data_IF_776964836293
#
_entry.id   IF_776964836293
#
_cell.length_a   1.000
_cell.length_b   1.000
_cell.length_c   1.000
_cell.angle_alpha   90.00
_cell.angle_beta   90.00
_cell.angle_gamma   90.00
#
_symmetry.space_group_name_H-M   'P 1'
#
loop_
_entity.id
_entity.type
_entity.pdbx_description
1 polymer ?
#
# COMPACT_ATOMS: atom_id res chain seq x y z
N UNK A 1 20.86 20.23 8.24
CA UNK A 1 20.67 18.33 8.49
C UNK A 1 19.75 18.37 10.24
N UNK A 2 19.61 18.47 10.94
CA UNK A 2 19.09 18.23 12.20
C UNK A 2 17.35 18.71 12.20
N UNK A 3 17.17 19.86 11.43
CA UNK A 3 15.94 19.72 11.09
C UNK A 3 15.19 18.99 10.02
N UNK A 4 15.51 18.51 8.94
CA UNK A 4 15.05 17.97 8.39
C UNK A 4 15.18 16.47 8.77
N UNK A 5 16.33 16.16 9.37
CA UNK A 5 16.07 14.47 9.91
C UNK A 5 14.64 14.73 11.10
N UNK A 6 14.34 15.75 11.63
CA UNK A 6 13.39 15.62 12.52
C UNK A 6 11.75 15.93 11.82
N UNK A 7 11.59 16.32 10.27
CA UNK A 7 10.54 16.09 9.60
C UNK A 7 10.31 14.66 9.31
N UNK A 8 11.85 14.53 8.76
CA UNK A 8 12.07 12.74 8.28
C UNK A 8 11.72 11.73 9.51
N UNK A 9 11.50 12.20 10.44
CA UNK A 9 10.85 11.37 11.74
C UNK A 9 9.91 10.94 11.61
N UNK A 10 8.73 12.57 12.03
CA UNK A 10 7.75 12.92 11.56
C UNK A 10 6.69 11.79 10.61
N UNK A 11 7.35 12.19 9.66
CA UNK A 11 6.60 11.40 8.56
C UNK A 11 6.73 9.74 8.83
N UNK A 12 7.88 9.30 8.75
CA UNK A 12 8.65 8.16 8.93
C UNK A 12 7.82 7.47 10.83
N UNK A 13 6.80 8.31 11.60
CA UNK A 13 6.23 7.53 12.42
C UNK A 13 4.60 7.90 11.91
N UNK A 14 4.29 8.55 10.78
CA UNK A 14 3.13 8.60 10.07
C UNK A 14 2.74 6.90 9.50
N UNK A 15 4.30 6.53 8.71
CA UNK A 15 4.22 5.56 8.03
C UNK A 15 4.25 4.07 8.97
N UNK A 16 4.88 4.35 10.11
CA UNK A 16 5.12 3.44 11.00
C UNK A 16 3.41 2.95 11.88
N UNK A 17 2.54 3.95 12.01
CA UNK A 17 1.00 4.00 12.32
C UNK A 17 0.06 3.23 11.11
N UNK A 18 0.60 3.68 9.78
CA UNK A 18 -0.04 3.26 9.07
C UNK A 18 0.18 1.82 8.28
N UNK A 19 1.51 1.68 8.47
CA UNK A 19 1.95 0.06 8.59
C UNK A 19 1.37 -0.73 9.59
N UNK A 20 1.10 -0.50 10.73
CA UNK A 20 0.68 -0.84 11.74
C UNK A 20 -0.95 -1.35 11.14
N UNK A 21 -1.52 -0.35 11.04
CA UNK A 21 -3.37 -0.60 10.18
C UNK A 21 -3.18 -1.72 9.45
N UNK A 22 -2.23 -1.84 8.14
CA UNK A 22 -2.32 -2.08 7.28
C UNK A 22 -1.62 -3.41 7.33
N UNK A 23 -0.82 -4.13 8.34
CA UNK A 23 -0.29 -5.18 8.57
C UNK A 23 -1.88 -5.72 9.56
N UNK A 24 -2.34 -5.24 10.37
CA UNK A 24 -3.65 -5.91 11.07
C UNK A 24 -4.36 -5.89 10.09
N UNK A 25 -5.20 -4.78 8.79
CA UNK A 25 -6.08 -5.68 8.32
C UNK A 25 -5.59 -6.58 7.48
N UNK A 26 -4.96 -6.75 6.99
CA UNK A 26 -4.02 -7.66 6.23
C UNK A 26 -3.98 -9.14 6.43
N UNK A 27 -3.94 -8.75 7.95
CA UNK A 27 -4.09 -10.66 8.59
C UNK A 27 -5.12 -10.81 8.84
N UNK A 28 -6.28 -9.69 9.22
CA UNK A 28 -7.31 -10.00 9.29
C UNK A 28 -8.63 -10.14 8.18
N UNK A 29 -7.94 -9.66 7.57
CA UNK A 29 -8.60 -9.52 5.37
C UNK A 29 -7.94 -11.36 4.78
N UNK A 30 -6.90 -11.65 5.57
CA UNK A 30 -6.15 -12.64 4.53
C UNK A 30 -7.01 -14.09 4.55
N UNK A 31 -7.59 -14.49 5.50
CA UNK A 31 -8.29 -16.09 5.21
C UNK A 31 -9.96 -15.76 4.34
N UNK A 32 -10.48 -14.59 4.28
CA UNK A 32 -11.01 -14.37 3.62
C UNK A 32 -10.54 -14.17 1.82
N UNK A 33 -9.64 -13.30 1.68
CA UNK A 33 -8.85 -13.14 0.61
C UNK A 33 -8.26 -14.80 -0.21
N UNK A 34 -7.79 -15.53 0.59
CA UNK A 34 -7.23 -16.77 0.22
C UNK A 34 -8.62 -17.42 0.14
N UNK A 35 -9.53 -17.76 1.04
CA UNK A 35 -11.12 -18.56 0.78
C UNK A 35 -12.27 -17.60 0.37
N UNK A 36 -12.34 -16.99 -0.75
CA UNK A 36 -13.37 -16.03 -1.25
C UNK A 36 -14.65 -17.24 -1.13
N UNK A 37 -15.63 -16.58 -1.31
CA UNK A 37 -17.27 -17.94 -0.75
C UNK A 37 -17.96 -16.78 -1.59
N UNK A 38 -18.69 -17.36 -3.16
CA UNK A 38 -19.53 -16.46 -3.75
C UNK A 38 -20.48 -15.91 -2.28
N UNK A 39 -21.46 -16.22 -1.50
CA UNK A 39 -22.17 -15.67 -1.11
C UNK A 39 -21.91 -14.57 -0.61
N UNK A 40 -20.47 -13.93 -0.22
CA UNK A 40 -19.86 -12.88 -0.32
C UNK A 40 -19.98 -11.62 -0.82
N UNK A 41 -20.33 -11.75 -2.07
CA UNK A 41 -20.41 -10.99 -3.42
C UNK A 41 -22.07 -11.27 -4.05
N UNK A 42 -22.98 -12.12 -3.42
CA UNK A 42 -24.68 -11.67 -4.41
C UNK A 42 -25.11 -10.26 -3.99
N UNK A 43 -24.66 -10.04 -2.67
CA UNK A 43 -25.61 -8.25 -2.85
C UNK A 43 -24.74 -7.41 -3.81
N UNK A 44 -23.88 -7.68 -4.69
CA UNK A 44 -23.01 -7.40 -6.14
C UNK A 44 -24.50 -7.58 -7.28
N UNK A 45 -25.51 -8.86 -7.35
CA UNK A 45 -26.26 -9.07 -8.17
C UNK A 45 -25.22 -9.66 -9.42
N UNK A 46 -25.73 -9.08 -10.58
CA UNK A 46 -24.95 -9.63 -11.58
C UNK A 46 -23.40 -9.07 -12.11
N UNK A 47 -22.41 -9.12 -11.34
CA UNK A 47 -21.73 -8.39 -10.69
C UNK A 47 -20.86 -9.45 -9.83
N UNK A 48 -21.46 -10.06 -8.99
CA UNK A 48 -21.14 -11.28 -7.76
C UNK A 48 -20.49 -12.64 -8.58
N UNK A 49 -20.92 -13.01 -9.80
CA UNK A 49 -20.05 -13.79 -9.81
C UNK A 49 -18.39 -13.25 -10.40
N UNK A 50 -18.50 -12.06 -11.09
CA UNK A 50 -17.26 -11.41 -12.35
C UNK A 50 -15.92 -11.21 -10.80
N UNK A 51 -17.02 -10.61 -9.76
CA UNK A 51 -16.18 -10.10 -8.62
C UNK A 51 -15.42 -11.45 -7.62
N UNK A 52 -16.40 -12.09 -7.32
CA UNK A 52 -15.44 -13.83 -6.87
C UNK A 52 -14.44 -14.36 -7.73
N UNK A 53 -14.68 -14.82 -9.44
CA UNK A 53 -13.90 -14.93 -9.84
C UNK A 53 -12.36 -13.89 -9.87
N UNK A 54 -12.60 -12.74 -9.98
CA UNK A 54 -11.61 -11.57 -9.52
C UNK A 54 -10.42 -12.55 -8.53
N UNK A 55 -11.78 -12.15 -7.01
CA UNK A 55 -11.17 -12.25 -5.52
C UNK A 55 -10.51 -13.76 -5.83
N UNK A 56 -10.83 -14.89 -6.56
CA UNK A 56 -10.37 -16.19 -6.48
C UNK A 56 -9.35 -16.41 -7.37
N UNK A 57 -8.58 -15.26 -8.11
CA UNK A 57 -7.90 -15.51 -9.10
C UNK A 57 -6.89 -15.88 -8.45
N UNK A 58 -5.76 -16.54 -8.69
CA UNK A 58 -3.87 -17.08 -7.59
C UNK A 58 -3.32 -16.28 -7.86
N UNK A 59 -3.26 -15.00 -8.92
CA UNK A 59 -2.31 -13.99 -9.01
C UNK A 59 -3.12 -13.00 -7.98
N UNK A 60 -4.08 -13.05 -7.88
CA UNK A 60 -4.43 -11.81 -6.67
C UNK A 60 -4.54 -12.42 -5.63
N UNK A 61 -4.53 -13.54 -4.71
CA UNK A 61 -4.29 -14.38 -3.56
C UNK A 61 -2.83 -14.20 -3.41
N UNK A 62 -2.07 -14.35 -4.44
CA UNK A 62 -0.49 -14.13 -4.15
C UNK A 62 0.27 -12.90 -4.02
N UNK A 63 -0.26 -11.85 -4.72
CA UNK A 63 -0.78 -10.53 -4.16
C UNK A 63 -0.60 -10.14 -2.57
N UNK A 64 -1.98 -10.63 -2.59
CA UNK A 64 -2.15 -10.36 -1.17
C UNK A 64 -1.29 -10.79 0.08
N UNK A 65 -1.13 -12.08 -0.27
CA UNK A 65 0.18 -12.76 0.93
C UNK A 65 1.15 -12.22 0.78
N UNK A 66 2.24 -12.02 -0.74
CA UNK A 66 3.29 -11.32 -0.67
C UNK A 66 3.00 -9.44 -0.26
N UNK A 67 1.77 -8.55 -0.44
CA UNK A 67 1.70 -7.46 -0.09
C UNK A 67 1.40 -7.80 1.60
N UNK A 68 1.19 -8.30 2.08
CA UNK A 68 0.97 -8.83 4.07
C UNK A 68 2.90 -9.19 3.89
N UNK A 69 3.79 -9.63 3.63
CA UNK A 69 5.34 -10.46 3.43
C UNK A 69 5.98 -9.01 3.67
N UNK A 70 5.66 -8.40 2.60
CA UNK A 70 6.39 -6.96 2.30
C UNK A 70 6.20 -5.59 3.21
N UNK A 71 4.81 -5.76 3.36
CA UNK A 71 4.07 -5.12 4.49
C UNK A 71 4.94 -4.90 6.36
N UNK A 72 5.06 -6.43 5.98
CA UNK A 72 5.99 -6.39 7.87
C UNK A 72 7.23 -6.41 7.65
N UNK A 73 7.40 -6.70 6.51
CA UNK A 73 9.27 -6.57 6.51
C UNK A 73 9.26 -4.82 6.19
N UNK A 74 8.93 -3.98 5.70
CA UNK A 74 8.72 -2.57 6.05
C UNK A 74 8.40 -2.05 7.32
N UNK A 75 7.30 -2.85 7.56
CA UNK A 75 7.26 -1.84 9.10
C UNK A 75 8.02 -2.27 9.64
N UNK A 76 9.73 -3.27 10.13
CA UNK A 76 10.46 -3.29 10.45
C UNK A 76 11.30 -2.69 10.29
N UNK A 77 11.77 -2.30 9.04
CA UNK A 77 12.52 -0.82 8.57
C UNK A 77 12.25 0.11 9.06
N UNK A 78 10.46 0.65 8.96
CA UNK A 78 10.41 1.66 9.74
C UNK A 78 10.69 2.01 11.02
N UNK A 79 10.67 0.85 11.73
CA UNK A 79 10.80 0.89 13.42
C UNK A 79 12.37 1.43 13.47
N UNK A 80 13.31 0.47 12.79
CA UNK A 80 15.00 0.46 12.90
C UNK A 80 15.45 2.16 12.02
N UNK A 81 14.71 2.80 11.30
CA UNK A 81 14.83 4.03 10.52
C UNK A 81 14.40 5.09 11.93
N UNK A 82 13.26 5.11 12.64
CA UNK A 82 12.99 6.06 13.55
C UNK A 82 13.83 5.75 14.14
N UNK A 83 14.58 4.31 14.97
CA UNK A 83 15.62 4.60 15.99
C UNK A 83 17.00 5.29 15.52
N UNK A 84 17.07 5.17 14.12
CA UNK A 84 18.18 6.01 13.64
C UNK A 84 18.20 7.45 14.12
N UNK A 85 16.57 7.77 13.01
CA UNK A 85 16.27 9.20 13.20
C UNK A 85 16.31 9.61 14.62
N UNK A 86 16.35 9.10 15.67
CA UNK A 86 16.00 9.28 17.04
C UNK A 86 17.53 10.13 17.62
N UNK A 87 18.42 9.21 17.22
CA UNK A 87 19.88 9.25 17.08
C UNK A 87 20.66 10.09 16.48
N UNK A 88 19.54 11.07 15.58
CA UNK A 88 20.10 12.13 14.47
C UNK A 88 21.00 11.43 13.17
N UNK A 89 20.93 9.70 13.35
CA UNK A 89 21.91 9.22 12.34
C UNK A 89 20.76 9.32 11.02
N UNK A 90 21.17 8.94 9.93
CA UNK A 90 20.63 9.40 8.24
C UNK A 90 20.14 7.55 8.00
N UNK A 91 18.36 7.10 7.80
CA UNK A 91 18.75 5.38 7.66
C UNK A 91 19.02 5.47 6.17
N UNK A 92 18.72 4.35 6.05
CA UNK A 92 19.21 3.83 4.17
C UNK A 92 17.29 4.54 3.23
N UNK A 93 17.66 4.78 2.59
CA UNK A 93 16.56 5.42 1.59
C UNK A 93 15.49 4.13 0.92
N UNK A 94 16.03 2.86 1.01
CA UNK A 94 16.07 1.92 0.43
C UNK A 94 14.41 1.29 0.44
N UNK A 95 13.61 1.26 1.75
CA UNK A 95 12.24 0.61 2.21
C UNK A 95 11.12 1.81 1.88
N UNK A 96 11.87 3.11 1.81
CA UNK A 96 10.79 3.71 1.22
C UNK A 96 10.34 3.71 -0.58
N UNK A 97 11.64 3.26 -1.22
CA UNK A 97 11.46 3.34 -2.17
C UNK A 97 10.42 1.75 -3.16
N UNK A 98 11.31 0.47 -2.24
CA UNK A 98 10.19 -0.51 -1.97
C UNK A 98 8.66 -0.06 -2.09
N UNK A 99 8.14 0.55 -0.89
CA UNK A 99 6.89 0.60 -0.62
C UNK A 99 6.29 1.65 -2.24
N UNK A 100 7.01 2.45 -2.25
CA UNK A 100 6.20 3.21 -3.70
C UNK A 100 6.02 1.77 -4.68
N UNK A 101 7.48 1.84 -5.17
CA UNK A 101 7.16 0.13 -6.42
C UNK A 101 6.09 -0.21 -6.02
N UNK A 102 6.18 -1.01 -4.70
CA UNK A 102 4.98 -2.21 -4.39
C UNK A 102 3.72 -1.88 -4.77
N UNK A 103 3.49 -0.19 -4.02
CA UNK A 103 2.63 0.17 -4.39
C UNK A 103 2.07 0.78 -5.86
N UNK A 104 2.60 1.01 -6.23
CA UNK A 104 2.35 0.99 -7.63
C UNK A 104 2.19 -0.15 -8.69
N UNK A 105 3.13 -1.13 -8.51
CA UNK A 105 3.05 -2.38 -9.15
C UNK A 105 1.57 -3.30 -9.01
N UNK A 106 1.34 -3.37 -7.44
CA UNK A 106 0.87 -4.13 -7.14
C UNK A 106 -1.36 -3.55 -7.71
N UNK A 107 -1.67 -2.28 -7.68
CA UNK A 107 -1.98 -1.26 -8.18
C UNK A 107 -2.21 -1.38 -9.62
N UNK A 108 -1.57 -1.37 -10.45
CA UNK A 108 -1.29 -1.56 -11.98
C UNK A 108 -1.84 -3.12 -12.16
N UNK A 109 -1.38 -3.71 -11.46
CA UNK A 109 -1.70 -5.71 -11.66
C UNK A 109 -3.15 -6.01 -11.24
N UNK A 110 -3.98 -4.87 -10.22
CA UNK A 110 -5.12 -5.18 -9.54
C UNK A 110 -5.98 -4.67 -10.41
N UNK A 111 -5.71 -3.36 -11.25
CA UNK A 111 -6.26 -2.96 -12.40
C UNK A 111 -6.64 -3.55 -13.59
N UNK A 112 -5.39 -4.11 -13.97
CA UNK A 112 -5.30 -4.97 -15.05
C UNK A 112 -6.29 -6.36 -14.98
N UNK A 113 -6.26 -6.54 -14.04
CA UNK A 113 -7.18 -7.51 -13.62
C UNK A 113 -8.37 -7.76 -13.14
N UNK A 114 -9.32 -6.78 -13.01
CA UNK A 114 -10.52 -6.16 -12.50
C UNK A 114 -11.38 -6.39 -13.62
N UNK A 115 -12.68 -6.69 -12.93
CA UNK A 115 -13.39 -6.86 -14.14
C UNK A 115 -14.58 -5.87 -14.45
N UNK A 116 -14.72 -5.52 -15.43
CA UNK A 116 -15.49 -4.16 -15.90
C UNK A 116 -16.18 -4.29 -14.83
N UNK A 117 -16.71 -2.97 -14.24
CA UNK A 117 -17.92 -2.63 -13.31
C UNK A 117 -19.35 -1.85 -13.92
N UNK A 118 -19.77 -2.50 -14.98
CA UNK A 118 -20.99 -2.29 -15.52
C UNK A 118 -22.22 -2.22 -14.37
N UNK A 119 -23.45 -1.09 -14.05
CA UNK A 119 -24.46 -0.95 -13.64
C UNK A 119 -24.95 0.41 -14.48
N UNK A 120 -26.53 -0.84 -15.05
CA UNK A 120 -27.65 -0.25 -15.78
C UNK A 120 -26.81 0.66 -17.03
N UNK A 121 -26.02 -0.05 -17.81
CA UNK A 121 -25.20 0.65 -18.58
C UNK A 121 -24.36 1.77 -18.59
N UNK A 122 -24.21 2.09 -17.35
CA UNK A 122 -22.64 3.19 -16.96
C UNK A 122 -21.61 1.66 -16.65
N UNK A 123 -20.34 2.23 -17.07
CA UNK A 123 -19.04 2.11 -16.94
C UNK A 123 -18.55 2.76 -15.68
N UNK A 124 -18.51 2.52 -14.27
CA UNK A 124 -18.09 2.73 -13.36
C UNK A 124 -16.16 2.42 -13.15
N UNK A 125 -15.44 1.38 -14.05
CA UNK A 125 -14.97 1.07 -14.14
C UNK A 125 -13.21 2.25 -14.22
N UNK A 126 -13.47 3.08 -15.14
CA UNK A 126 -12.73 4.60 -14.94
C UNK A 126 -13.06 5.50 -13.36
N UNK A 127 -14.12 5.47 -12.80
CA UNK A 127 -14.05 6.32 -11.79
C UNK A 127 -13.57 5.54 -10.48
N UNK A 128 -13.41 4.34 -10.45
CA UNK A 128 -12.87 3.50 -9.36
C UNK A 128 -11.49 3.80 -9.46
N UNK A 129 -10.79 3.68 -10.72
CA UNK A 129 -9.20 3.89 -11.24
C UNK A 129 -8.87 4.85 -10.10
N UNK A 130 -9.88 6.64 -11.02
CA UNK A 130 -9.07 7.13 -10.62
C UNK A 130 -9.03 7.57 -8.93
N UNK A 131 -10.39 7.29 -8.75
CA UNK A 131 -10.51 7.03 -6.63
C UNK A 131 -9.48 6.16 -6.22
N UNK A 132 -9.13 4.91 -6.46
CA UNK A 132 -7.81 4.08 -6.46
C UNK A 132 -6.38 5.05 -6.06
N UNK A 133 -6.58 5.74 -7.39
CA UNK A 133 -5.13 6.84 -7.42
C UNK A 133 -4.67 7.73 -7.02
N UNK A 134 -5.84 8.15 -6.31
CA UNK A 134 -5.85 9.25 -5.68
C UNK A 134 -5.40 9.23 -4.23
N UNK A 135 -6.38 7.70 -3.87
CA UNK A 135 -6.64 7.29 -2.14
C UNK A 135 -4.49 6.79 -2.81
N UNK A 136 -4.10 6.06 -3.41
CA UNK A 136 -2.82 5.61 -3.21
C UNK A 136 -1.61 6.79 -3.43
N UNK A 137 -1.91 7.73 -4.23
CA UNK A 137 -1.35 9.09 -4.29
C UNK A 137 -1.16 9.49 -2.02
N UNK A 138 -1.85 9.81 -2.02
CA UNK A 138 -2.45 10.44 -0.18
C UNK A 138 -1.59 9.03 -0.14
N UNK A 139 -1.77 7.41 0.71
CA UNK A 139 -0.81 7.24 0.90
C UNK A 139 0.55 7.09 0.87
N UNK A 140 0.69 7.23 -0.25
CA UNK A 140 2.33 7.46 -0.65
C UNK A 140 3.11 9.23 -0.13
N UNK A 141 2.36 9.82 -0.19
CA UNK A 141 2.87 11.02 0.23
C UNK A 141 4.06 10.65 1.47
N UNK A 142 3.80 10.14 2.46
CA UNK A 142 4.80 9.83 3.69
C UNK A 142 5.77 9.45 3.38
N UNK A 143 5.85 8.71 2.55
CA UNK A 143 7.12 7.79 1.79
C UNK A 143 7.96 8.43 1.27
N UNK A 144 7.40 9.39 0.90
CA UNK A 144 7.99 10.59 -0.47
C UNK A 144 8.61 11.53 0.50
N UNK A 145 7.95 12.10 1.45
CA UNK A 145 8.64 13.19 2.16
C UNK A 145 9.47 12.60 2.82
N UNK A 146 9.13 11.34 3.66
CA UNK A 146 10.73 11.36 4.15
C UNK A 146 11.75 10.92 2.93
N UNK A 147 11.62 10.46 1.81
CA UNK A 147 12.95 10.71 1.05
C UNK A 147 13.90 12.15 1.22
N UNK A 148 12.60 12.82 0.59
CA UNK A 148 12.82 14.38 0.15
C UNK A 148 13.50 14.89 1.59
N UNK A 149 13.21 14.72 2.73
CA UNK A 149 13.82 15.04 3.82
C UNK A 149 15.01 14.56 4.10
N UNK A 150 15.38 13.12 3.96
CA UNK A 150 16.70 12.32 4.11
C UNK A 150 17.59 12.81 2.62
N UNK A 151 17.25 13.23 1.61
CA UNK A 151 18.15 14.36 0.90
C UNK A 151 18.43 15.49 1.36
N UNK A 152 17.78 15.95 2.01
CA UNK A 152 18.01 17.74 2.52
C UNK A 152 18.65 17.30 3.31
N UNK A 153 18.66 16.02 3.82
CA UNK A 153 19.64 16.43 5.76
C UNK A 153 21.15 15.09 5.20
N UNK A 154 21.57 15.22 4.00
CA UNK A 154 22.81 14.62 3.20
C UNK A 154 23.15 16.22 3.13
N UNK A 155 24.82 16.28 3.49
CA UNK A 155 25.42 17.45 3.23
C UNK A 155 25.96 17.55 1.76
N UNK A 156 25.89 18.70 0.97
CA UNK A 156 25.93 19.14 -0.21
C UNK A 156 27.59 18.76 -0.44
N UNK A 157 27.65 18.16 -0.96
CA UNK A 157 28.97 17.55 -1.84
C UNK A 157 29.80 18.96 -2.47
#
# INVERSE_FOLDING_TARGET
MEKHLKKAKTWNMVLIILGLLSVVSSVVGLPKSLNPKLSDYEMLGSMGQQMFDYANNPLIKGISVLSLVISIVLLIFYFMANKKLADEITPVKFPYYIEIGWSLLSTAIGFMLQPKMQMDGFDFSFMTLIIGIIFQIIFLIPAILVIVHLFKAEPEE
#
